data_IF_156294119919
#
_entry.id   IF_156294119919
#
_cell.length_a   1.000
_cell.length_b   1.000
_cell.length_c   1.000
_cell.angle_alpha   90.00
_cell.angle_beta   90.00
_cell.angle_gamma   90.00
#
_symmetry.space_group_name_H-M   'P 1'
#
loop_
_entity.id
_entity.type
_entity.pdbx_description
1 polymer ?
#
# COMPACT_ATOMS: atom_id res chain seq x y z
N UNK A 1 2.93 5.60 21.29
CA UNK A 1 2.29 5.63 20.26
C UNK A 1 0.75 5.35 20.15
N UNK A 2 -0.10 5.55 19.15
CA UNK A 2 -1.75 5.41 19.08
C UNK A 2 -1.69 4.64 18.04
N UNK A 3 -3.23 4.26 17.92
CA UNK A 3 -3.56 3.44 16.39
C UNK A 3 -3.08 4.22 15.28
N UNK A 4 -3.26 5.24 15.17
CA UNK A 4 -2.87 6.18 14.15
C UNK A 4 -1.73 6.46 13.28
N UNK A 5 -0.94 5.89 14.15
CA UNK A 5 0.85 6.18 14.06
C UNK A 5 1.20 4.72 13.71
N UNK A 6 0.19 3.66 14.80
CA UNK A 6 1.41 2.28 14.11
C UNK A 6 0.56 1.93 12.83
N UNK A 7 -0.81 2.35 12.47
CA UNK A 7 -1.07 1.93 10.93
C UNK A 7 -0.21 3.00 9.86
N UNK A 8 -0.05 4.20 10.47
CA UNK A 8 0.53 5.00 9.73
C UNK A 8 2.07 4.27 9.42
N UNK A 9 2.81 3.68 10.45
CA UNK A 9 3.79 3.27 10.24
C UNK A 9 3.90 2.11 9.96
N UNK A 10 2.99 0.93 9.88
CA UNK A 10 2.87 0.09 8.76
C UNK A 10 2.96 -0.02 7.43
N UNK A 11 1.87 1.02 7.16
CA UNK A 11 1.50 1.47 5.79
C UNK A 11 2.50 2.57 5.04
N UNK A 12 3.11 3.36 5.74
CA UNK A 12 4.44 4.06 4.98
C UNK A 12 5.75 3.97 5.39
N UNK A 13 5.97 2.93 6.23
CA UNK A 13 7.45 2.60 6.61
C UNK A 13 8.00 0.96 6.35
N UNK A 14 7.25 0.38 7.20
CA UNK A 14 7.33 -0.98 7.42
C UNK A 14 7.14 -1.48 6.22
N UNK A 15 6.03 -1.98 5.75
CA UNK A 15 5.62 -2.08 4.20
C UNK A 15 6.43 -1.98 3.20
N UNK A 16 6.80 -0.69 2.94
CA UNK A 16 7.62 -0.05 1.82
C UNK A 16 9.07 -0.87 2.36
N UNK A 17 9.49 -0.93 3.28
CA UNK A 17 10.57 -1.18 3.63
C UNK A 17 11.07 -2.49 3.40
N UNK A 18 10.33 -3.11 3.79
CA UNK A 18 10.29 -5.02 3.61
C UNK A 18 9.97 -5.15 2.40
N UNK A 19 9.37 -4.42 1.70
CA UNK A 19 9.35 -4.87 -0.19
C UNK A 19 10.34 -4.47 -0.94
N UNK A 20 11.03 -2.97 -0.65
CA UNK A 20 12.73 -2.99 -1.20
C UNK A 20 13.52 -3.58 -0.43
N UNK A 21 13.67 -4.50 0.48
CA UNK A 21 14.54 -5.24 1.25
C UNK A 21 15.21 -6.25 0.75
N UNK A 22 13.73 -7.18 0.35
CA UNK A 22 13.85 -8.54 -0.23
C UNK A 22 12.52 -8.55 -0.63
N UNK A 23 12.36 -8.09 -1.98
CA UNK A 23 10.77 -8.19 -3.02
C UNK A 23 10.87 -9.53 -3.08
N UNK A 24 11.35 -10.04 -3.78
CA UNK A 24 11.43 -12.08 -3.36
C UNK A 24 10.53 -12.48 -2.70
N UNK A 25 11.39 -12.75 -1.83
CA UNK A 25 10.77 -13.00 -0.02
C UNK A 25 9.39 -12.38 0.19
N UNK A 26 9.15 -10.80 -0.02
CA UNK A 26 7.83 -10.29 0.09
C UNK A 26 6.96 -10.49 -0.68
N UNK A 27 7.21 -10.39 -1.79
CA UNK A 27 5.96 -11.37 -3.06
C UNK A 27 5.93 -12.23 -2.74
N UNK A 28 6.99 -12.91 -2.49
CA UNK A 28 6.42 -14.47 -2.27
C UNK A 28 5.57 -15.49 -1.09
N UNK A 29 6.03 -14.27 -0.21
CA UNK A 29 5.11 -14.37 1.09
C UNK A 29 3.97 -14.23 0.93
N UNK A 30 3.52 -13.17 0.49
CA UNK A 30 2.11 -12.43 0.21
C UNK A 30 1.54 -13.26 -0.95
N UNK A 31 1.93 -13.57 -2.28
CA UNK A 31 1.68 -14.84 -2.62
C UNK A 31 0.92 -15.76 -2.18
N UNK A 32 1.43 -16.30 -1.10
CA UNK A 32 1.28 -17.38 -0.65
C UNK A 32 0.25 -17.60 0.72
N UNK A 33 0.60 -16.23 1.55
CA UNK A 33 0.04 -16.29 3.02
C UNK A 33 -1.27 -15.48 2.71
N UNK A 34 -1.33 -14.70 1.66
CA UNK A 34 -2.64 -13.48 1.51
C UNK A 34 -2.66 -12.48 2.80
N UNK A 35 -3.44 -12.49 3.44
CA UNK A 35 -4.07 -11.21 3.97
C UNK A 35 -3.91 -11.87 5.67
N UNK A 36 -3.95 -12.59 5.98
CA UNK A 36 -3.34 -13.40 7.17
C UNK A 36 -2.24 -12.54 7.77
N UNK A 37 -1.22 -12.95 7.04
CA UNK A 37 0.38 -12.71 6.86
C UNK A 37 0.60 -10.79 6.93
N UNK A 38 -0.65 -10.29 6.06
CA UNK A 38 -0.54 -8.43 6.34
C UNK A 38 -1.47 -8.59 7.58
N UNK A 39 -2.02 -9.05 8.36
CA UNK A 39 -2.70 -8.96 9.23
C UNK A 39 -1.83 -8.98 10.65
N UNK A 40 -1.12 -10.17 10.61
CA UNK A 40 -0.18 -10.46 11.92
C UNK A 40 0.72 -9.78 11.60
N UNK A 41 1.93 -9.44 10.78
CA UNK A 41 2.60 -8.51 10.79
C UNK A 41 2.43 -7.25 11.52
N UNK A 42 0.83 -6.58 10.90
CA UNK A 42 0.22 -5.52 11.36
C UNK A 42 0.17 -5.71 13.06
N UNK A 43 -0.20 -6.84 13.74
CA UNK A 43 -0.41 -7.31 14.56
C UNK A 43 0.56 -7.40 15.89
N UNK A 44 1.84 -7.87 15.56
CA UNK A 44 3.19 -7.95 15.57
C UNK A 44 4.02 -6.21 16.25
N UNK A 45 3.07 -5.30 15.06
CA UNK A 45 4.18 -3.91 15.53
C UNK A 45 2.65 -3.47 16.96
N UNK A 46 1.66 -3.94 16.95
CA UNK A 46 0.50 -3.49 17.74
C UNK A 46 1.37 -4.30 18.97
N UNK A 47 1.68 -5.33 19.19
CA UNK A 47 2.33 -5.97 20.45
C UNK A 47 3.11 -5.08 20.77
N UNK A 48 4.40 -4.74 20.18
CA UNK A 48 5.54 -4.40 20.26
C UNK A 48 5.50 -2.69 21.02
N UNK A 49 4.04 -2.03 20.56
CA UNK A 49 3.57 -0.82 21.72
C UNK A 49 2.49 -0.84 22.37
N UNK A 50 2.35 -2.13 22.80
CA UNK A 50 1.11 -2.76 24.08
C UNK A 50 0.20 -1.93 23.95
N UNK A 51 -0.20 -2.00 22.61
CA UNK A 51 -1.50 -1.49 21.87
C UNK A 51 -2.79 -2.43 21.97
N UNK A 52 -4.16 -2.77 21.97
CA UNK A 52 -4.55 -3.71 21.17
C UNK A 52 -4.93 -3.40 19.96
N UNK A 53 -5.17 -4.99 19.11
CA UNK A 53 -4.99 -5.02 17.84
C UNK A 53 -6.59 -5.21 18.02
N UNK A 54 -6.92 -4.04 16.94
CA UNK A 54 -8.40 -3.93 16.48
C UNK A 54 -8.78 -4.70 14.97
N UNK A 55 -8.01 -5.33 14.61
CA UNK A 55 -8.55 -6.02 13.31
C UNK A 55 -8.16 -7.37 13.38
N UNK A 56 -8.82 -8.29 12.30
CA UNK A 56 -8.78 -9.30 11.79
C UNK A 56 -8.48 -9.55 10.37
N UNK A 57 -8.32 -10.66 9.66
CA UNK A 57 -7.56 -11.13 8.03
C UNK A 57 -8.82 -10.59 7.72
N UNK A 58 -10.12 -10.84 7.62
CA UNK A 58 -11.08 -10.64 6.79
C UNK A 58 -10.93 -8.90 6.32
N UNK A 59 -10.59 -7.95 7.65
CA UNK A 59 -10.12 -6.63 7.05
C UNK A 59 -9.76 -6.33 6.21
N UNK A 60 -8.60 -7.02 5.89
CA UNK A 60 -7.35 -6.85 4.59
C UNK A 60 -8.18 -7.66 3.40
N UNK A 61 -7.75 -7.03 2.21
CA UNK A 61 -7.59 -7.68 0.89
C UNK A 61 -6.58 -7.63 -0.07
N UNK A 62 -6.22 -8.67 -1.03
CA UNK A 62 -5.12 -9.03 -1.02
C UNK A 62 -5.30 -9.09 -2.84
N UNK A 63 -5.35 -8.80 -3.78
CA UNK A 63 -5.47 -8.94 -5.28
C UNK A 63 -4.31 -8.62 -5.90
N UNK A 64 -4.06 -10.01 -6.66
CA UNK A 64 -3.05 -9.79 -7.84
C UNK A 64 -4.25 -9.79 -8.99
N UNK A 65 -3.19 -8.87 -9.73
CA UNK A 65 -3.46 -8.68 -11.29
C UNK A 65 -2.19 -8.78 -12.09
N UNK A 66 -1.93 -10.06 -12.91
CA UNK A 66 -1.30 -10.04 -14.05
C UNK A 66 -1.71 -9.71 -15.31
N UNK A 67 -0.69 -8.72 -16.37
CA UNK A 67 -0.56 -8.16 -17.35
C UNK A 67 -0.24 -9.08 -18.11
N UNK A 68 -0.49 -8.81 -19.43
CA UNK A 68 0.20 -9.94 -20.87
C UNK A 68 1.34 -9.96 -20.97
N UNK A 69 2.28 -8.79 -20.33
CA UNK A 69 3.33 -8.69 -20.84
C UNK A 69 4.17 -9.32 -19.32
N UNK A 70 3.88 -9.78 -18.79
CA UNK A 70 4.25 -10.48 -17.30
C UNK A 70 4.32 -9.49 -15.75
N UNK A 71 3.57 -8.39 -16.38
CA UNK A 71 3.93 -7.51 -14.90
C UNK A 71 2.83 -8.16 -14.11
N UNK A 72 3.23 -8.09 -12.46
CA UNK A 72 2.35 -8.48 -11.39
C UNK A 72 2.31 -7.24 -11.10
N UNK A 73 0.66 -6.57 -10.66
CA UNK A 73 0.39 -6.23 -9.72
C UNK A 73 -0.48 -6.64 -8.70
N UNK A 74 -0.02 -6.04 -7.12
CA UNK A 74 -0.46 -6.41 -5.80
C UNK A 74 -1.43 -5.48 -5.48
N UNK A 75 -2.51 -5.55 -5.00
CA UNK A 75 -3.89 -4.25 -4.60
C UNK A 75 -3.91 -4.95 -3.11
N UNK A 76 -3.22 -4.31 -2.22
CA UNK A 76 -3.72 -4.09 -0.66
C UNK A 76 -4.45 -3.16 -0.69
N UNK A 77 -5.24 -3.44 0.00
CA UNK A 77 -6.41 -2.89 0.83
C UNK A 77 -6.50 -3.46 2.77
N UNK A 78 -5.96 -2.01 2.96
CA UNK A 78 -6.69 -2.44 4.60
C UNK A 78 -7.49 -1.82 5.03
N UNK A 79 -7.50 -2.26 6.04
CA UNK A 79 -8.79 -1.73 7.17
C UNK A 79 -8.93 -0.12 6.77
N UNK A 80 -10.38 0.26 6.56
CA UNK A 80 -10.54 1.37 6.19
C UNK A 80 -10.03 2.44 6.26
N UNK A 81 -9.15 3.61 6.32
CA UNK A 81 -8.54 4.87 6.54
C UNK A 81 -9.58 5.85 7.57
N UNK A 82 -9.21 5.55 8.60
CA UNK A 82 -10.34 6.51 9.85
C UNK A 82 -9.60 7.90 9.51
N UNK A 83 -8.35 8.29 9.25
CA UNK A 83 -7.62 9.37 9.53
C UNK A 83 -6.27 9.95 8.29
N UNK A 84 -5.86 10.83 7.67
CA UNK A 84 -5.15 11.23 7.01
C UNK A 84 -3.74 11.51 7.76
N UNK A 85 -2.59 10.98 7.35
CA UNK A 85 -2.85 10.48 5.34
C UNK A 85 -2.86 8.55 5.46
N UNK A 86 -3.69 7.99 6.47
CA UNK A 86 -3.77 6.74 6.30
C UNK A 86 -4.54 6.14 4.71
N UNK A 87 -4.01 5.17 4.00
CA UNK A 87 -4.29 4.67 2.93
C UNK A 87 -6.01 3.60 2.65
N UNK A 88 -6.39 3.92 1.57
CA UNK A 88 -7.17 3.03 1.01
C UNK A 88 -6.99 2.21 0.01
N UNK A 89 -6.09 2.14 -0.92
CA UNK A 89 -5.33 0.71 -0.69
C UNK A 89 -3.77 1.77 -1.18
N UNK A 90 -2.61 0.25 -1.46
CA UNK A 90 -1.59 0.37 -1.66
C UNK A 90 -1.35 -0.71 -2.79
N UNK A 91 -0.55 -0.27 -3.97
CA UNK A 91 -0.44 -0.55 -5.31
C UNK A 91 0.97 -1.53 -5.17
N UNK A 92 1.19 -2.36 -5.80
CA UNK A 92 2.73 -2.61 -6.20
C UNK A 92 3.10 -2.89 -7.69
N UNK A 93 3.65 -2.57 -7.90
CA UNK A 93 3.48 -2.76 -9.91
C UNK A 93 5.45 -3.65 -9.56
N UNK A 94 5.37 -4.96 -10.14
CA UNK A 94 6.55 -5.54 -10.25
C UNK A 94 6.79 -6.24 -11.81
N UNK A 95 7.75 -5.77 -12.36
CA UNK A 95 8.24 -6.07 -13.78
C UNK A 95 8.55 -7.59 -13.75
N UNK A 96 8.72 -8.47 -14.81
CA UNK A 96 8.89 -9.70 -15.18
C UNK A 96 10.20 -9.93 -14.66
N UNK A 97 11.03 -8.97 -14.53
CA UNK A 97 12.62 -9.22 -14.36
C UNK A 97 12.90 -8.25 -12.75
N UNK A 98 11.78 -8.10 -11.94
CA UNK A 98 12.01 -7.31 -10.78
C UNK A 98 13.24 -5.86 -10.80
N UNK A 99 13.19 -5.07 -11.69
CA UNK A 99 14.72 -4.50 -11.77
C UNK A 99 13.93 -3.00 -11.94
N UNK A 100 12.28 -2.89 -11.81
CA UNK A 100 12.14 -1.71 -11.64
C UNK A 100 10.47 -1.89 -11.21
N UNK A 101 10.78 -2.02 -9.11
CA UNK A 101 9.52 -2.54 -8.28
C UNK A 101 9.35 -1.07 -8.13
N UNK A 102 7.93 -0.74 -7.95
CA UNK A 102 6.97 0.04 -7.82
C UNK A 102 5.94 0.13 -6.42
N UNK A 103 5.82 0.58 -5.82
CA UNK A 103 5.39 1.28 -4.39
C UNK A 103 4.58 2.40 -4.53
N UNK A 104 2.87 2.18 -4.58
CA UNK A 104 2.47 3.36 -4.38
C UNK A 104 0.91 3.28 -3.17
N UNK A 105 0.65 4.51 -2.59
CA UNK A 105 -0.24 4.90 -2.14
C UNK A 105 -1.62 5.32 -2.54
N UNK A 106 -2.57 4.99 -2.18
CA UNK A 106 -3.62 6.17 -1.98
C UNK A 106 -4.40 6.48 -0.97
N UNK A 107 -4.07 7.50 -0.47
CA UNK A 107 -3.91 8.28 0.90
C UNK A 107 -5.31 9.20 0.71
N UNK A 108 -5.90 8.63 2.32
CA UNK A 108 -6.72 9.71 2.72
C UNK A 108 -6.45 10.77 2.95
N UNK A 109 -7.33 11.77 1.80
CA UNK A 109 -7.10 13.17 2.18
C UNK A 109 -7.84 13.60 3.48
N UNK A 110 -7.43 14.97 4.12
CA UNK A 110 -8.26 16.08 4.37
C UNK A 110 -10.18 15.76 4.02
N UNK A 111 -11.04 16.79 4.58
CA UNK A 111 -11.99 16.98 4.10
C UNK A 111 -12.32 17.48 2.62
N UNK A 112 -13.00 16.13 1.79
CA UNK A 112 -12.93 16.24 0.48
C UNK A 112 -13.89 17.28 0.01
N UNK A 113 -13.14 17.73 -1.11
CA UNK A 113 -14.04 19.26 -1.49
C UNK A 113 -14.12 18.56 -2.90
N UNK A 114 -15.04 19.93 -4.25
CA UNK A 114 -15.47 19.67 -5.45
C UNK A 114 -13.50 19.88 -6.03
N UNK A 115 -12.46 20.49 -5.23
CA UNK A 115 -11.00 21.03 -5.89
C UNK A 115 -10.61 19.56 -4.95
N UNK A 116 -10.54 18.55 -4.09
CA UNK A 116 -10.06 17.89 -3.36
C UNK A 116 -10.99 16.46 -3.38
N UNK A 117 -10.38 15.50 -4.25
CA UNK A 117 -11.00 14.43 -4.51
C UNK A 117 -11.51 13.35 -3.08
N UNK A 118 -11.00 13.20 -2.10
CA UNK A 118 -10.89 12.64 -1.30
C UNK A 118 -9.67 11.57 -0.90
N UNK A 119 -8.63 11.69 -1.84
CA UNK A 119 -7.52 10.87 -1.57
C UNK A 119 -6.65 11.64 -2.39
N UNK A 120 -4.87 11.38 -2.12
CA UNK A 120 -3.64 11.60 -2.75
C UNK A 120 -3.53 10.75 -3.33
N UNK A 121 -2.64 10.73 -4.56
CA UNK A 121 -2.03 9.42 -5.08
C UNK A 121 -0.39 9.68 -4.90
N UNK A 122 0.17 8.87 -4.11
CA UNK A 122 1.28 8.95 -3.51
C UNK A 122 2.60 7.60 -3.99
N UNK A 123 3.11 7.76 -3.33
CA UNK A 123 4.60 6.36 -3.57
C UNK A 123 5.52 6.73 -2.87
N UNK A 124 6.32 5.28 -2.43
CA UNK A 124 7.84 5.76 -1.68
C UNK A 124 8.91 4.80 -2.85
N UNK A 125 9.94 5.13 -2.89
CA UNK A 125 11.02 5.06 -3.63
C UNK A 125 12.00 3.78 -2.56
N UNK A 126 13.01 2.96 -3.39
CA UNK A 126 13.68 2.42 -2.25
C UNK A 126 14.67 3.04 -1.55
N UNK A 127 14.93 4.70 -1.74
CA UNK A 127 15.65 5.29 -0.67
C UNK A 127 14.70 5.85 0.50
N UNK A 128 13.56 5.46 0.27
CA UNK A 128 12.49 5.92 1.57
C UNK A 128 11.98 6.88 1.71
N UNK A 129 11.47 7.70 0.40
CA UNK A 129 11.50 9.03 -0.21
C UNK A 129 9.85 9.31 -0.35
N UNK A 130 9.00 10.01 -0.01
CA UNK A 130 7.86 9.79 -0.85
C UNK A 130 7.46 11.02 -1.71
N UNK A 131 6.53 10.61 -2.58
CA UNK A 131 6.48 10.93 -3.73
C UNK A 131 5.00 11.07 -3.78
N UNK A 132 4.96 12.66 -4.36
CA UNK A 132 3.47 13.08 -4.01
C UNK A 132 2.73 13.12 -5.75
N UNK A 133 2.26 12.48 -6.33
CA UNK A 133 1.47 12.89 -7.55
C UNK A 133 0.17 13.34 -7.51
N UNK A 134 -0.09 14.14 -6.94
CA UNK A 134 -1.53 15.12 -6.08
C UNK A 134 -2.69 14.32 -5.87
N UNK A 135 -3.71 15.30 -5.71
CA UNK A 135 -5.22 14.48 -5.30
C UNK A 135 -5.79 13.77 -6.54
N UNK A 136 -6.39 12.82 -6.03
CA UNK A 136 -7.20 11.53 -6.24
C UNK A 136 -8.40 11.45 -6.14
N UNK A 137 -9.05 10.79 -7.04
CA UNK A 137 -10.41 9.99 -6.69
C UNK A 137 -10.04 8.79 -5.33
N UNK A 138 -11.30 8.53 -4.90
CA UNK A 138 -11.05 7.36 -3.84
C UNK A 138 -11.56 5.78 -4.55
N UNK A 139 -11.49 6.08 -6.11
CA UNK A 139 -11.65 4.80 -6.57
C UNK A 139 -10.12 3.83 -6.86
N UNK A 140 -10.41 2.72 -6.28
CA UNK A 140 -8.93 1.74 -6.97
C UNK A 140 -8.69 1.54 -8.16
N UNK A 141 -9.69 1.18 -8.85
CA UNK A 141 -9.44 1.05 -10.49
C UNK A 141 -8.93 1.64 -11.09
N UNK A 142 -9.54 3.09 -10.66
CA UNK A 142 -8.61 4.93 -11.41
C UNK A 142 -7.23 4.90 -10.97
N UNK A 143 -6.90 4.60 -9.44
CA UNK A 143 -5.61 4.64 -9.20
C UNK A 143 -4.77 3.90 -9.59
N UNK A 144 -5.02 2.62 -9.94
CA UNK A 144 -4.56 1.49 -10.22
C UNK A 144 -4.16 1.66 -11.61
N UNK A 145 -4.70 2.21 -12.81
CA UNK A 145 -4.97 2.50 -14.14
C UNK A 145 -3.72 3.89 -13.97
N UNK A 146 -3.19 4.66 -12.90
CA UNK A 146 -2.84 5.58 -12.89
C UNK A 146 -1.31 5.72 -12.17
N UNK A 147 -1.14 4.33 -11.38
CA UNK A 147 -0.16 3.85 -11.16
C UNK A 147 0.72 3.28 -12.71
N UNK A 148 0.32 2.59 -13.20
CA UNK A 148 0.37 1.94 -14.63
C UNK A 148 1.05 3.09 -15.23
N UNK A 149 0.28 4.00 -15.89
CA UNK A 149 0.76 5.46 -16.85
C UNK A 149 2.04 6.37 -16.00
N UNK A 150 2.67 6.35 -14.49
CA UNK A 150 3.02 6.85 -13.91
C UNK A 150 4.39 5.91 -13.95
N UNK A 151 4.26 4.74 -14.10
CA UNK A 151 4.88 3.70 -14.07
C UNK A 151 6.02 3.45 -15.32
N UNK A 152 5.22 3.19 -16.66
CA UNK A 152 5.69 3.42 -17.93
C UNK A 152 6.25 4.20 -18.45
N UNK A 153 6.35 5.63 -17.72
CA UNK A 153 7.05 6.29 -18.09
C UNK A 153 8.33 6.86 -17.05
N UNK A 154 8.88 5.82 -16.77
CA UNK A 154 10.29 5.81 -15.84
C UNK A 154 11.22 4.89 -15.99
#
# INVERSE_FOLDING_TARGET
MNLHDVNYYFQHKLLPELFYEDMEQFVGTVLQQGSEWLCDVHRELFEQVDLAFPYSAEDYAIQPVKHDDGTLLLLFVPPAPEKTPLCYCIILILDPDLAKPAYYTLEKSGSPSKRAPGAYLCGWNAEGSHLNYGPFDVDPKKALNRCLQIYSVQ
#
